data_IF_471291138066
#
_entry.id   IF_471291138066
#
_cell.length_a   1.000
_cell.length_b   1.000
_cell.length_c   1.000
_cell.angle_alpha   90.00
_cell.angle_beta   90.00
_cell.angle_gamma   90.00
#
_symmetry.space_group_name_H-M   'P 1'
#
loop_
_entity.id
_entity.type
_entity.pdbx_description
1 polymer ?
#
# COMPACT_ATOMS: atom_id res chain seq x y z
N UNK A 1 -27.81 -24.53 0.72
CA UNK A 1 -28.45 -23.38 0.37
C UNK A 1 -29.07 -22.91 1.97
N UNK A 2 -28.21 -22.16 2.09
CA UNK A 2 -28.35 -20.70 3.20
C UNK A 2 -29.79 -20.31 3.00
N UNK A 3 -31.13 -20.70 3.36
CA UNK A 3 -32.11 -19.93 2.90
C UNK A 3 -32.30 -19.08 4.47
N UNK A 4 -31.98 -17.91 4.13
CA UNK A 4 -31.85 -17.12 4.94
C UNK A 4 -33.82 -16.63 5.31
N UNK A 5 -33.69 -16.76 6.61
CA UNK A 5 -35.40 -16.47 7.35
C UNK A 5 -34.95 -15.14 8.15
N UNK A 6 -35.59 -13.83 7.61
CA UNK A 6 -35.51 -12.68 8.39
C UNK A 6 -34.29 -12.41 8.89
N UNK A 7 -33.44 -11.55 8.15
CA UNK A 7 -32.44 -10.40 9.03
C UNK A 7 -33.73 -9.79 8.28
N UNK A 8 -34.29 -9.15 9.44
CA UNK A 8 -34.64 -7.84 9.89
C UNK A 8 -34.28 -6.72 10.05
N UNK A 9 -34.05 -5.87 9.45
CA UNK A 9 -33.23 -4.00 9.34
C UNK A 9 -31.49 -4.00 10.08
N UNK A 10 -31.20 -4.61 9.75
CA UNK A 10 -29.79 -4.47 10.04
C UNK A 10 -28.50 -5.16 8.88
N UNK A 11 -27.79 -3.91 8.45
CA UNK A 11 -26.70 -4.41 7.45
C UNK A 11 -27.17 -5.67 6.40
N UNK A 12 -27.07 -5.38 5.10
CA UNK A 12 -26.85 -5.99 3.74
C UNK A 12 -25.56 -5.73 3.85
N UNK A 13 -24.69 -6.72 4.79
CA UNK A 13 -23.68 -7.28 4.40
C UNK A 13 -23.91 -7.88 2.91
N UNK A 14 -23.28 -7.54 2.28
CA UNK A 14 -24.18 -8.69 0.79
C UNK A 14 -23.89 -10.06 0.85
N UNK A 15 -24.87 -10.69 0.92
CA UNK A 15 -25.27 -12.02 1.03
C UNK A 15 -24.67 -12.81 0.00
N UNK A 16 -23.94 -13.78 0.19
CA UNK A 16 -23.21 -14.72 -1.01
C UNK A 16 -23.99 -15.04 -1.98
N UNK A 17 -24.27 -14.88 -2.81
CA UNK A 17 -25.48 -15.10 -4.19
C UNK A 17 -24.63 -17.11 -4.89
N UNK A 18 -25.26 -17.63 -4.36
CA UNK A 18 -25.10 -18.75 -5.27
C UNK A 18 -24.27 -18.69 -6.14
N UNK A 19 -23.12 -19.74 -6.98
CA UNK A 19 -22.41 -19.54 -7.96
C UNK A 19 -21.55 -18.53 -7.67
N UNK A 20 -20.82 -17.32 -7.04
CA UNK A 20 -20.07 -17.02 -6.45
C UNK A 20 -18.81 -17.27 -6.38
N UNK A 21 -17.54 -16.76 -6.41
CA UNK A 21 -16.33 -17.48 -5.81
C UNK A 21 -16.09 -16.60 -4.73
N UNK A 22 -15.50 -16.58 -3.76
CA UNK A 22 -15.09 -16.24 -2.29
C UNK A 22 -13.93 -16.49 -1.61
N UNK A 23 -13.72 -15.89 -1.10
CA UNK A 23 -12.32 -16.36 -0.06
C UNK A 23 -13.06 -17.04 0.82
N UNK A 24 -12.47 -17.80 1.52
CA UNK A 24 -12.76 -18.91 2.96
C UNK A 24 -11.75 -19.40 3.31
N UNK A 25 -11.78 -18.87 4.90
CA UNK A 25 -11.13 -18.79 6.07
C UNK A 25 -11.12 -20.26 6.41
N UNK A 26 -10.92 -21.23 6.34
CA UNK A 26 -11.14 -23.01 7.34
C UNK A 26 -10.43 -22.86 8.51
N UNK A 27 -11.18 -23.75 9.02
CA UNK A 27 -11.00 -24.70 10.48
C UNK A 27 -9.49 -24.55 11.10
N UNK A 28 -8.91 -23.89 11.69
CA UNK A 28 -7.40 -23.72 12.27
C UNK A 28 -6.50 -22.25 11.84
N UNK A 29 -7.76 -21.90 10.61
CA UNK A 29 -6.38 -20.27 9.89
C UNK A 29 -6.96 -19.25 10.56
N UNK A 30 -5.64 -18.35 10.98
CA UNK A 30 -5.55 -17.18 11.86
C UNK A 30 -5.79 -15.98 10.99
N UNK A 31 -7.05 -15.43 10.99
CA UNK A 31 -7.29 -14.64 10.05
C UNK A 31 -6.82 -12.93 10.86
N UNK A 32 -6.24 -11.78 9.94
CA UNK A 32 -5.38 -10.48 10.25
C UNK A 32 -6.60 -9.31 9.69
N UNK A 33 -7.19 -9.33 10.32
CA UNK A 33 -8.40 -7.72 10.01
C UNK A 33 -7.55 -6.97 10.28
N UNK A 34 -7.60 -5.57 9.20
CA UNK A 34 -6.91 -4.14 9.65
C UNK A 34 -6.94 -3.55 10.76
N UNK A 35 -8.77 -3.80 11.00
CA UNK A 35 -8.98 -2.59 12.39
C UNK A 35 -9.08 -3.61 13.42
N UNK A 36 -8.97 -4.83 13.76
CA UNK A 36 -9.36 -5.58 14.77
C UNK A 36 -7.90 -6.65 15.05
N UNK A 37 -7.76 -7.14 16.36
CA UNK A 37 -7.01 -8.14 16.53
C UNK A 37 -7.21 -9.24 16.07
N UNK A 38 -6.05 -9.93 15.54
CA UNK A 38 -6.04 -11.41 14.90
C UNK A 38 -6.47 -12.40 15.65
N UNK A 39 -7.28 -12.95 15.09
CA UNK A 39 -8.28 -14.06 15.66
C UNK A 39 -8.23 -15.55 14.66
N UNK A 40 -8.64 -16.81 15.17
CA UNK A 40 -8.10 -18.02 14.79
C UNK A 40 -9.85 -18.64 14.73
N UNK A 41 -10.10 -18.80 13.31
CA UNK A 41 -11.09 -19.70 13.49
C UNK A 41 -10.60 -20.65 13.68
N UNK A 42 -12.47 -21.34 14.23
CA UNK A 42 -12.58 -22.78 15.11
C UNK A 42 -13.66 -23.02 14.48
N UNK A 43 -14.22 -24.03 14.20
CA UNK A 43 -15.41 -25.11 14.12
C UNK A 43 -16.51 -24.75 15.29
N UNK A 44 -17.28 -24.22 14.80
CA UNK A 44 -18.21 -23.77 15.62
C UNK A 44 -19.74 -24.24 15.15
N UNK A 45 -21.02 -24.28 15.77
CA UNK A 45 -22.31 -24.23 15.68
C UNK A 45 -22.60 -23.34 16.16
N UNK A 46 -23.32 -22.47 14.69
CA UNK A 46 -23.94 -21.08 14.50
C UNK A 46 -25.07 -21.71 14.05
N UNK A 47 -26.40 -21.49 14.52
CA UNK A 47 -27.92 -21.31 14.92
C UNK A 47 -28.19 -22.69 14.71
N UNK A 48 -27.59 -23.85 14.81
CA UNK A 48 -28.07 -25.30 14.95
C UNK A 48 -27.16 -26.49 14.09
N UNK A 49 -26.66 -25.75 13.15
CA UNK A 49 -25.59 -25.97 11.88
C UNK A 49 -23.81 -26.25 12.17
N UNK A 50 -23.48 -26.59 11.75
CA UNK A 50 -21.77 -26.97 11.95
C UNK A 50 -21.54 -25.93 10.84
N UNK A 51 -20.50 -24.63 11.13
CA UNK A 51 -19.50 -24.49 10.59
C UNK A 51 -17.97 -24.45 10.67
N UNK A 52 -17.19 -25.09 9.06
CA UNK A 52 -15.90 -25.29 9.56
C UNK A 52 -15.30 -24.06 8.92
N UNK A 53 -15.61 -23.04 8.83
CA UNK A 53 -15.07 -22.35 7.84
C UNK A 53 -15.98 -20.52 8.19
N UNK A 54 -15.39 -19.46 7.93
CA UNK A 54 -15.82 -18.20 7.46
C UNK A 54 -15.36 -17.97 5.82
N UNK A 55 -16.47 -16.99 5.53
CA UNK A 55 -16.17 -16.13 4.16
C UNK A 55 -15.91 -14.80 4.46
N UNK A 56 -14.63 -14.73 4.02
CA UNK A 56 -13.74 -13.43 4.31
C UNK A 56 -14.70 -12.05 3.81
N UNK A 57 -14.31 -11.31 4.23
CA UNK A 57 -14.54 -9.59 3.41
C UNK A 57 -12.80 -9.30 3.15
N UNK A 58 -12.74 -8.10 2.78
CA UNK A 58 -11.53 -7.84 2.07
C UNK A 58 -10.93 -7.20 3.19
N UNK A 59 -10.91 -6.75 4.17
CA UNK A 59 -10.61 -5.85 5.47
C UNK A 59 -9.62 -6.92 6.64
N UNK A 60 -10.79 -8.21 6.19
CA UNK A 60 -10.70 -9.50 7.01
C UNK A 60 -9.42 -10.31 6.63
N UNK A 61 -8.97 -10.04 5.37
CA UNK A 61 -7.69 -10.90 4.46
C UNK A 61 -7.03 -10.05 4.79
N UNK A 62 -6.82 -8.41 5.03
CA UNK A 62 -5.92 -7.43 5.04
C UNK A 62 -5.85 -6.99 3.48
N UNK A 63 -6.31 -6.71 2.64
CA UNK A 63 -6.45 -6.58 1.49
C UNK A 63 -6.96 -4.99 1.30
N UNK A 64 -7.71 -4.60 1.79
CA UNK A 64 -8.63 -3.04 2.38
C UNK A 64 -8.92 -2.63 3.16
N UNK A 65 -9.61 -1.45 3.53
CA UNK A 65 -10.19 -1.07 4.67
C UNK A 65 -11.46 -1.18 4.70
N UNK A 66 -12.35 -1.76 3.04
CA UNK A 66 -13.24 -1.85 3.14
C UNK A 66 -14.04 -3.31 3.47
N UNK A 67 -15.19 -2.83 4.34
CA UNK A 67 -16.00 -3.85 5.31
C UNK A 67 -17.59 -3.98 4.29
N UNK A 68 -17.54 -3.56 3.31
CA UNK A 68 -18.80 -3.31 2.43
C UNK A 68 -19.38 -4.87 2.64
N UNK A 69 -18.69 -5.86 2.93
CA UNK A 69 -19.47 -7.79 2.51
C UNK A 69 -18.15 -8.08 2.31
N UNK A 70 -19.06 -9.32 1.85
CA UNK A 70 -18.00 -10.54 1.43
C UNK A 70 -17.56 -10.24 -0.26
N UNK A 71 -15.84 -10.59 0.41
CA UNK A 71 -14.94 -10.43 -1.42
C UNK A 71 -15.56 -11.42 -2.16
N UNK A 72 -16.08 -10.67 -3.23
CA UNK A 72 -16.78 -11.80 -4.79
C UNK A 72 -15.17 -11.97 -5.75
N UNK A 73 -14.76 -12.49 -5.65
CA UNK A 73 -13.58 -12.83 -6.79
C UNK A 73 -13.97 -12.75 -8.28
N UNK A 74 -13.59 -12.60 -8.91
CA UNK A 74 -13.74 -12.89 -10.39
C UNK A 74 -14.09 -14.69 -11.08
N UNK A 75 -14.58 -14.48 -12.08
CA UNK A 75 -14.88 -15.74 -12.04
C UNK A 75 -13.82 -16.97 -13.18
N UNK A 76 -12.82 -16.00 -13.48
CA UNK A 76 -11.32 -16.92 -13.58
C UNK A 76 -10.67 -17.45 -12.79
N UNK A 77 -11.27 -17.08 -11.17
CA UNK A 77 -10.28 -17.13 -10.01
C UNK A 77 -10.46 -18.89 -9.79
N UNK A 78 -9.53 -19.43 -9.21
CA UNK A 78 -9.56 -21.24 -9.25
C UNK A 78 -9.93 -21.44 -8.24
N UNK A 79 -11.04 -22.54 -8.18
CA UNK A 79 -11.51 -22.72 -6.75
C UNK A 79 -10.37 -23.80 -5.90
N UNK A 80 -10.22 -23.24 -4.92
CA UNK A 80 -9.30 -24.52 -3.97
C UNK A 80 -7.43 -23.80 -4.68
N UNK A 81 -7.33 -22.51 -4.82
CA UNK A 81 -6.30 -22.39 -5.06
C UNK A 81 -5.98 -21.36 -3.54
N UNK A 82 -4.97 -20.93 -3.37
CA UNK A 82 -4.54 -20.05 -2.49
C UNK A 82 -4.37 -18.43 -2.49
N UNK A 83 -5.01 -17.87 -1.50
CA UNK A 83 -5.33 -16.47 -1.60
C UNK A 83 -4.03 -15.97 -2.06
N UNK A 84 -3.20 -16.15 -1.99
CA UNK A 84 -1.60 -15.26 -2.18
C UNK A 84 -1.23 -15.67 -3.53
N UNK A 85 -1.46 -16.60 -4.38
CA UNK A 85 -1.69 -16.47 -5.70
C UNK A 85 -2.75 -15.70 -7.02
N UNK A 86 -3.79 -15.45 -5.81
CA UNK A 86 -4.70 -14.79 -6.55
C UNK A 86 -4.23 -13.22 -6.56
N UNK A 87 -3.76 -12.32 -5.46
CA UNK A 87 -3.42 -11.46 -5.30
C UNK A 87 -1.84 -10.79 -5.36
N UNK A 88 -1.48 -11.57 -6.29
CA UNK A 88 -0.04 -11.55 -6.35
C UNK A 88 0.72 -10.96 -5.04
N UNK A 89 0.66 -11.15 -3.98
CA UNK A 89 0.79 -10.51 -3.08
C UNK A 89 2.24 -11.17 -2.08
N UNK A 90 3.12 -9.88 -2.45
CA UNK A 90 4.66 -9.97 -1.74
C UNK A 90 4.35 -9.92 -0.09
N UNK A 91 5.88 -11.21 -0.11
CA UNK A 91 6.00 -10.88 1.73
C UNK A 91 7.19 -9.39 1.58
N UNK A 92 6.97 -8.50 2.31
CA UNK A 92 7.14 -7.62 2.95
C UNK A 92 7.79 -7.41 4.15
N UNK A 93 9.21 -6.89 4.59
CA UNK A 93 8.95 -6.60 5.96
C UNK A 93 9.29 -4.90 6.44
N UNK A 94 8.54 -4.73 7.00
CA UNK A 94 8.25 -3.12 7.81
C UNK A 94 9.66 -3.09 8.89
N UNK A 95 10.33 -2.04 9.06
CA UNK A 95 11.19 -1.91 9.98
C UNK A 95 10.78 -0.37 10.42
N UNK A 96 10.48 -0.22 11.65
CA UNK A 96 10.32 1.09 12.35
C UNK A 96 11.55 1.18 13.04
N UNK A 97 11.80 2.74 12.40
CA UNK A 97 13.86 3.28 12.74
C UNK A 97 13.28 4.25 13.87
N UNK A 98 13.84 4.18 15.14
CA UNK A 98 14.21 5.75 15.64
C UNK A 98 14.37 6.29 15.35
N UNK A 99 14.68 7.77 14.72
CA UNK A 99 15.68 8.41 14.34
C UNK A 99 15.86 9.85 15.51
N UNK A 100 17.00 10.25 15.98
CA UNK A 100 17.12 11.19 16.77
C UNK A 100 17.07 12.68 15.53
N UNK A 101 16.38 14.21 16.65
CA UNK A 101 16.51 14.86 15.59
C UNK A 101 17.22 15.63 14.74
N UNK A 102 18.69 15.07 15.31
CA UNK A 102 19.88 15.65 13.95
C UNK A 102 20.51 14.90 12.92
N UNK A 103 19.60 13.47 13.18
CA UNK A 103 19.41 13.17 11.48
C UNK A 103 18.26 13.09 10.66
N UNK A 104 18.58 14.44 10.39
CA UNK A 104 16.77 14.58 8.84
C UNK A 104 17.93 13.93 8.16
N UNK A 105 19.04 14.07 7.50
CA UNK A 105 19.58 13.00 6.45
C UNK A 105 19.05 11.54 6.52
N UNK A 106 18.85 11.08 7.17
CA UNK A 106 18.31 9.74 7.37
C UNK A 106 16.73 9.91 7.35
N UNK A 107 15.91 10.65 7.41
CA UNK A 107 14.20 11.01 7.25
C UNK A 107 14.06 10.10 5.55
N UNK A 108 14.33 9.07 5.17
CA UNK A 108 14.16 8.44 4.47
C UNK A 108 14.45 7.37 4.04
N UNK A 109 14.09 5.91 3.11
CA UNK A 109 15.01 5.29 2.31
C UNK A 109 16.29 5.21 1.87
N UNK A 110 16.75 6.24 1.34
CA UNK A 110 17.91 6.82 0.79
C UNK A 110 18.48 7.13 1.81
N UNK A 111 18.48 7.92 3.14
CA UNK A 111 18.81 8.01 4.50
C UNK A 111 19.20 7.39 4.69
N UNK A 112 18.57 6.24 4.87
CA UNK A 112 18.78 4.82 5.91
C UNK A 112 19.74 4.29 5.12
N UNK A 113 19.48 4.25 3.89
CA UNK A 113 20.18 2.76 2.92
C UNK A 113 21.83 3.51 3.21
N UNK A 114 22.24 4.54 3.33
CA UNK A 114 23.39 5.09 3.45
C UNK A 114 23.94 5.34 4.10
N UNK A 115 23.33 5.24 5.63
CA UNK A 115 24.19 4.66 6.86
C UNK A 115 24.14 2.95 7.22
N UNK A 116 22.87 2.28 6.98
CA UNK A 116 23.37 1.01 6.73
C UNK A 116 24.84 0.30 5.70
N UNK A 117 24.59 1.00 4.58
CA UNK A 117 25.92 0.81 3.55
C UNK A 117 26.82 1.55 4.59
N UNK A 118 27.36 2.49 5.03
CA UNK A 118 28.01 3.06 5.86
C UNK A 118 28.81 1.81 7.17
N UNK A 119 28.33 1.14 7.71
CA UNK A 119 27.80 0.31 8.56
C UNK A 119 28.42 -1.16 8.18
N UNK A 120 27.80 -1.23 6.93
CA UNK A 120 28.16 -2.55 6.23
C UNK A 120 29.42 -2.70 5.49
N UNK A 121 29.78 -1.62 5.12
CA UNK A 121 31.47 -1.47 4.70
C UNK A 121 32.40 -1.29 5.50
N UNK A 122 32.09 -0.71 6.94
CA UNK A 122 33.43 -1.16 8.21
C UNK A 122 33.15 -2.57 8.63
N UNK A 123 32.06 -2.98 9.15
CA UNK A 123 31.69 -4.18 9.92
C UNK A 123 31.72 -5.72 8.94
N UNK A 124 31.60 -5.82 7.19
CA UNK A 124 30.99 -6.58 6.87
C UNK A 124 31.84 -6.50 5.23
N UNK A 125 32.79 -5.68 5.30
CA UNK A 125 33.68 -4.92 3.82
C UNK A 125 33.00 -5.25 2.40
N UNK A 126 31.68 -4.71 2.66
CA UNK A 126 30.48 -4.43 1.66
C UNK A 126 31.45 -3.06 0.78
N UNK A 127 31.20 -3.76 -0.67
CA UNK A 127 31.95 -2.73 -1.21
C UNK A 127 31.05 -2.17 -2.65
N UNK A 128 29.75 -3.07 -2.73
CA UNK A 128 28.71 -2.29 -4.37
C UNK A 128 28.13 -0.86 -3.69
N UNK A 129 28.13 -0.05 -4.77
CA UNK A 129 27.67 1.27 -4.55
C UNK A 129 26.16 1.20 -3.88
N UNK A 130 25.72 2.55 -3.55
CA UNK A 130 24.71 2.77 -2.95
C UNK A 130 23.80 2.78 -3.93
N UNK A 131 22.73 1.79 -4.67
CA UNK A 131 21.73 2.07 -5.49
C UNK A 131 21.05 3.46 -5.97
N UNK A 132 21.07 4.62 -6.40
CA UNK A 132 20.19 5.57 -5.96
C UNK A 132 19.32 6.01 -7.33
N UNK A 133 18.13 5.89 -7.28
CA UNK A 133 16.72 6.16 -8.27
C UNK A 133 17.79 6.51 -9.78
N UNK A 134 17.66 6.04 -10.97
CA UNK A 134 18.35 6.95 -12.57
C UNK A 134 17.07 8.00 -12.52
N UNK A 135 17.77 9.53 -12.67
CA UNK A 135 16.96 10.39 -13.24
C UNK A 135 16.79 9.97 -14.69
N UNK A 136 15.63 9.97 -14.97
CA UNK A 136 15.02 10.03 -16.22
C UNK A 136 14.55 11.39 -16.73
N UNK A 137 15.81 11.86 -16.92
CA UNK A 137 14.74 13.73 -17.76
C UNK A 137 14.64 13.26 -18.97
N UNK A 138 13.23 13.99 -19.12
CA UNK A 138 12.32 13.95 -20.28
C UNK A 138 13.37 13.90 -21.49
N UNK A 139 12.53 13.66 -22.80
CA UNK A 139 13.21 14.38 -24.29
C UNK A 139 13.19 15.96 -24.21
N UNK A 140 14.18 16.36 -24.80
CA UNK A 140 14.06 18.20 -25.11
C UNK A 140 13.02 18.33 -25.90
N UNK A 141 12.38 17.56 -27.01
CA UNK A 141 11.15 17.76 -27.59
C UNK A 141 9.93 18.24 -26.37
N UNK A 142 9.71 17.49 -25.15
CA UNK A 142 8.70 17.54 -24.35
C UNK A 142 9.33 19.14 -23.70
N UNK A 143 10.30 19.46 -23.35
CA UNK A 143 10.71 20.73 -22.33
C UNK A 143 10.20 21.82 -23.31
N UNK A 144 9.10 22.80 -22.70
CA UNK A 144 8.99 23.95 -23.43
C UNK A 144 8.83 25.05 -22.60
N UNK A 145 9.59 26.23 -22.26
CA UNK A 145 9.46 27.51 -21.82
C UNK A 145 8.12 27.26 -20.94
N UNK A 146 8.63 27.98 -19.28
CA UNK A 146 7.31 27.95 -18.82
C UNK A 146 6.50 28.99 -18.95
N UNK A 147 5.12 29.47 -18.95
CA UNK A 147 5.08 30.50 -18.53
C UNK A 147 4.55 30.56 -16.93
N UNK A 148 4.84 30.01 -15.89
CA UNK A 148 4.73 30.50 -14.88
C UNK A 148 6.53 30.90 -14.53
N UNK A 149 6.41 32.77 -14.37
CA UNK A 149 7.30 32.77 -13.43
C UNK A 149 7.58 32.52 -11.80
N UNK A 150 8.81 32.27 -11.48
CA UNK A 150 9.26 31.86 -9.89
C UNK A 150 10.10 33.00 -9.75
N UNK A 151 9.72 34.68 -8.76
CA UNK A 151 10.65 35.28 -7.88
C UNK A 151 10.75 34.41 -6.23
N UNK A 152 12.13 34.81 -6.07
CA UNK A 152 12.37 34.91 -4.79
C UNK A 152 12.64 36.08 -3.77
N UNK A 153 11.68 36.34 -2.83
CA UNK A 153 11.69 37.69 -2.20
C UNK A 153 12.73 37.81 -1.44
N UNK A 154 13.12 36.61 -0.73
CA UNK A 154 14.13 36.70 0.58
C UNK A 154 15.23 35.69 0.15
N UNK A 155 15.84 35.43 -0.99
CA UNK A 155 17.25 34.97 -0.96
C UNK A 155 18.00 34.06 0.48
N UNK A 156 17.99 34.59 1.51
CA UNK A 156 18.77 34.22 2.81
C UNK A 156 17.50 32.73 3.62
N UNK A 157 16.65 33.29 2.99
CA UNK A 157 14.95 32.60 3.86
C UNK A 157 15.20 30.95 2.59
N UNK A 158 15.31 31.24 1.55
CA UNK A 158 15.44 30.70 0.29
C UNK A 158 16.16 31.11 -0.79
N UNK A 159 17.42 30.42 -0.43
CA UNK A 159 18.46 30.18 -1.64
C UNK A 159 18.20 30.32 -3.29
N UNK A 160 17.25 29.24 -3.22
CA UNK A 160 17.10 28.73 -4.33
C UNK A 160 15.57 28.14 -4.44
N UNK A 161 14.41 28.31 -4.95
CA UNK A 161 13.35 27.79 -5.99
C UNK A 161 13.20 27.41 -7.06
N UNK A 162 12.76 25.87 -7.58
CA UNK A 162 12.77 25.86 -8.56
C UNK A 162 10.80 25.53 -8.69
N UNK A 163 10.50 25.32 -10.36
CA UNK A 163 9.26 24.61 -10.15
C UNK A 163 9.40 24.30 -11.73
N UNK A 164 8.67 23.20 -11.97
CA UNK A 164 7.74 22.39 -12.79
C UNK A 164 6.58 22.33 -13.24
N UNK A 165 6.17 22.95 -14.59
CA UNK A 165 4.84 22.59 -14.86
C UNK A 165 4.39 21.69 -15.81
N UNK A 166 3.97 21.22 -15.07
CA UNK A 166 3.56 19.60 -15.67
C UNK A 166 1.93 20.04 -16.51
N UNK A 167 1.91 19.83 -17.89
CA UNK A 167 0.75 19.57 -18.47
C UNK A 167 -0.06 18.27 -18.57
N UNK A 168 -1.54 18.21 -19.12
CA UNK A 168 -2.36 16.81 -19.27
C UNK A 168 -2.56 15.63 -18.32
N UNK A 169 -1.87 16.30 -17.01
CA UNK A 169 -2.13 15.50 -16.14
C UNK A 169 -3.18 15.05 -16.00
N UNK A 170 -3.70 13.51 -16.01
CA UNK A 170 -4.75 12.96 -15.86
C UNK A 170 -4.75 11.97 -14.24
N UNK A 171 -5.26 12.98 -13.45
CA UNK A 171 -5.86 12.59 -11.77
C UNK A 171 -6.34 11.32 -11.98
N UNK A 172 -6.22 9.73 -11.51
CA UNK A 172 -6.76 8.34 -11.20
C UNK A 172 -6.38 7.55 -10.38
N UNK A 173 -6.90 6.46 -9.88
CA UNK A 173 -6.28 5.87 -9.21
C UNK A 173 -5.04 4.94 -9.82
N UNK A 174 -3.77 4.91 -8.82
CA UNK A 174 -2.56 5.00 -8.56
C UNK A 174 -2.36 2.99 -9.15
N UNK A 175 -1.12 3.09 -9.86
CA UNK A 175 -1.21 1.66 -10.41
C UNK A 175 -0.74 0.92 -8.95
N UNK A 176 -0.64 -0.68 -8.99
CA UNK A 176 -0.82 -1.08 -8.23
C UNK A 176 0.22 -1.42 -7.39
N UNK A 177 1.57 -1.58 -8.13
CA UNK A 177 3.51 -0.95 -7.09
C UNK A 177 3.09 -0.25 -6.71
N UNK A 178 1.99 1.29 -6.82
CA UNK A 178 2.70 2.47 -5.95
C UNK A 178 2.13 2.20 -5.12
N UNK A 179 0.24 1.81 -4.85
CA UNK A 179 0.18 1.88 -3.74
C UNK A 179 0.17 0.98 -3.17
N UNK A 180 0.92 -0.52 -3.69
CA UNK A 180 1.44 -1.22 -2.48
C UNK A 180 2.39 -0.62 -1.49
N UNK A 181 3.09 -0.07 -2.09
CA UNK A 181 4.62 0.73 -1.90
C UNK A 181 4.05 1.95 -0.74
N UNK A 182 3.10 2.35 -0.95
CA UNK A 182 2.50 3.54 0.10
C UNK A 182 1.98 2.96 1.11
N UNK A 183 1.41 1.74 0.91
CA UNK A 183 0.48 0.91 2.06
C UNK A 183 1.40 0.00 2.78
N UNK A 184 2.44 -0.09 2.34
CA UNK A 184 3.66 -0.95 3.15
C UNK A 184 4.41 -0.20 4.81
N UNK A 185 4.16 1.26 3.97
CA UNK A 185 4.96 2.08 5.05
C UNK A 185 3.54 2.56 5.82
N UNK A 186 2.42 2.16 5.85
CA UNK A 186 1.51 2.19 6.90
C UNK A 186 0.39 4.14 5.87
N UNK A 187 0.67 4.30 4.97
CA UNK A 187 0.01 5.77 4.06
C UNK A 187 -1.25 4.56 3.46
N UNK A 188 -2.72 5.57 3.47
CA UNK A 188 -3.47 5.05 2.37
C UNK A 188 -3.06 5.78 1.15
N UNK A 189 -3.14 5.24 0.24
CA UNK A 189 -3.01 5.13 -1.01
C UNK A 189 -4.30 6.21 -1.47
N UNK A 190 -4.37 7.52 -2.44
CA UNK A 190 -5.43 8.59 -2.81
C UNK A 190 -5.22 8.75 -4.15
N UNK A 191 -4.74 8.90 -4.75
CA UNK A 191 -4.66 8.82 -5.54
C UNK A 191 -3.00 9.53 -6.62
N UNK A 192 -3.06 8.94 -7.98
CA UNK A 192 -1.51 8.69 -8.46
C UNK A 192 -1.16 9.91 -8.20
N UNK A 193 -1.50 10.88 -8.26
CA UNK A 193 -0.68 12.78 -7.74
C UNK A 193 0.06 12.65 -6.43
N UNK A 194 -0.86 12.24 -5.12
CA UNK A 194 -0.81 12.33 -3.93
C UNK A 194 0.18 11.30 -3.48
N UNK A 195 0.09 10.31 -4.13
CA UNK A 195 0.72 9.00 -3.87
C UNK A 195 2.49 9.10 -4.17
N UNK A 196 2.50 9.73 -5.55
CA UNK A 196 3.75 9.71 -6.08
C UNK A 196 4.86 11.07 -5.47
N UNK A 197 3.80 12.15 -4.93
CA UNK A 197 4.61 12.97 -4.13
C UNK A 197 5.00 12.30 -2.41
N UNK A 198 4.40 11.35 -2.11
CA UNK A 198 4.39 10.78 -0.77
C UNK A 198 5.76 9.19 -1.22
N UNK A 199 5.47 8.70 -1.89
CA UNK A 199 6.60 8.22 -2.50
C UNK A 199 7.84 8.55 -2.79
N UNK A 200 7.85 10.04 -3.24
CA UNK A 200 9.54 10.98 -2.87
C UNK A 200 9.83 11.20 -1.82
N UNK A 201 8.61 11.68 -1.35
CA UNK A 201 8.92 12.21 0.36
C UNK A 201 9.60 10.80 0.84
N UNK A 202 9.25 9.69 0.96
CA UNK A 202 9.81 8.26 1.61
C UNK A 202 10.90 8.14 1.17
N UNK A 203 11.01 8.26 -0.44
CA UNK A 203 12.35 6.97 -0.98
C UNK A 203 13.26 8.21 -1.03
N UNK A 204 13.45 9.49 -1.00
CA UNK A 204 14.06 10.58 -1.07
C UNK A 204 14.56 11.72 0.10
N UNK A 205 13.55 11.66 0.93
CA UNK A 205 13.47 12.63 1.82
C UNK A 205 13.13 14.43 1.41
N UNK A 206 12.76 14.38 0.34
CA UNK A 206 12.30 15.83 -0.21
C UNK A 206 10.62 15.67 -0.61
N UNK A 207 9.91 16.74 0.47
CA UNK A 207 8.38 17.03 0.06
C UNK A 207 8.32 18.11 -0.90
N UNK A 208 7.10 17.74 -2.41
CA UNK A 208 6.71 18.29 -3.09
C UNK A 208 5.64 18.95 -2.67
N UNK A 209 5.71 20.37 -2.98
CA UNK A 209 4.65 21.14 -2.54
C UNK A 209 4.25 21.50 -4.09
#
# INVERSE_FOLDING_TARGET
>A
GIRDYKVTGVQTCALPISGQKVIVALDGVTVFPLEEEPFKIKKSKIRGEVSEGMICAEDEVGLSGSHDGVLVLNNEAIVGSDVKDLFDLQDDCLIEIGLTPNRSDAFSHLGVARDLRAWLCVHRHYTEPLKIPALNFPDEKYLKPSPVSVSVEDEKACPRYTGILLTEVKVKESPVWLKQRIESIGLKSINNIVDITNCVLHECGQPLH
#
